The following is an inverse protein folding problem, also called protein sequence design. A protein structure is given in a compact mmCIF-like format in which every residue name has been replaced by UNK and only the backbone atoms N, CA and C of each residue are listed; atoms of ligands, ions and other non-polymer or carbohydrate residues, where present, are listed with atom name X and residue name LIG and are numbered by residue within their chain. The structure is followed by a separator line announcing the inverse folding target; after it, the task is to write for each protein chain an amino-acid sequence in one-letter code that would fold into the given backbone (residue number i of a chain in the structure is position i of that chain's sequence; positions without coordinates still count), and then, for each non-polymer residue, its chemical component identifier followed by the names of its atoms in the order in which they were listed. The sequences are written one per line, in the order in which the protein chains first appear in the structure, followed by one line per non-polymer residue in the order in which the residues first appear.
data_IF_427480289177
#
_entry.id   IF_427480289177
#
_cell.length_a   1.000
_cell.length_b   1.000
_cell.length_c   1.000
_cell.angle_alpha   90.00
_cell.angle_beta   90.00
_cell.angle_gamma   90.00
#
_symmetry.space_group_name_H-M   'P 1'
#
loop_
_entity.id
_entity.type
_entity.pdbx_description
1 polymer ?
#
# COMPACT_ATOMS: atom_id res chain seq x y z
N UNK A 1 -41.10 -10.39 -34.11
CA UNK A 1 -39.62 -10.42 -33.43
C UNK A 1 -39.20 -9.42 -33.29
N UNK A 2 -39.98 -7.88 -34.18
CA UNK A 2 -39.59 -6.41 -33.36
C UNK A 2 -39.94 -5.61 -32.62
N UNK A 3 -40.81 -6.24 -31.80
CA UNK A 3 -41.64 -5.68 -30.61
C UNK A 3 -40.78 -6.02 -29.11
N UNK A 4 -40.45 -7.61 -29.41
CA UNK A 4 -39.97 -8.30 -28.24
C UNK A 4 -38.00 -7.80 -28.26
N UNK A 5 -37.52 -7.84 -29.34
CA UNK A 5 -36.47 -6.46 -29.17
C UNK A 5 -36.62 -5.29 -28.55
N UNK A 6 -37.33 -4.44 -28.91
CA UNK A 6 -37.25 -3.46 -28.81
C UNK A 6 -37.74 -3.51 -27.17
N UNK A 7 -38.86 -4.19 -26.50
CA UNK A 7 -39.09 -4.18 -25.15
C UNK A 7 -38.27 -4.36 -24.38
N UNK A 8 -37.31 -5.87 -24.77
CA UNK A 8 -35.77 -6.00 -24.02
C UNK A 8 -34.73 -5.23 -23.72
N UNK A 9 -34.60 -4.07 -25.18
CA UNK A 9 -33.57 -3.17 -25.14
C UNK A 9 -34.40 -2.00 -24.11
N UNK A 10 -35.11 -1.43 -24.01
CA UNK A 10 -36.35 -0.22 -23.45
C UNK A 10 -35.80 -0.85 -22.01
N UNK A 11 -36.24 -2.38 -21.55
CA UNK A 11 -36.25 -2.98 -20.36
C UNK A 11 -34.39 -2.59 -19.79
N UNK A 12 -33.52 -3.40 -20.49
CA UNK A 12 -32.02 -3.45 -20.13
C UNK A 12 -31.33 -1.97 -20.30
N UNK A 13 -31.52 -0.53 -21.18
CA UNK A 13 -31.18 0.69 -21.10
C UNK A 13 -32.13 1.44 -19.46
N UNK A 14 -33.32 0.75 -18.88
CA UNK A 14 -33.50 1.40 -17.93
C UNK A 14 -33.41 0.63 -16.52
N UNK A 15 -32.49 -0.64 -16.65
CA UNK A 15 -32.02 -0.98 -15.37
C UNK A 15 -30.74 -0.56 -15.72
N UNK A 16 -30.11 0.22 -16.60
CA UNK A 16 -28.75 0.44 -16.26
C UNK A 16 -28.85 1.99 -15.89
N UNK A 17 -29.78 2.31 -16.11
CA UNK A 17 -29.99 4.36 -15.80
C UNK A 17 -30.04 4.23 -14.07
N UNK A 18 -31.11 3.26 -13.76
CA UNK A 18 -31.50 3.58 -11.81
C UNK A 18 -30.22 2.95 -11.17
N UNK A 19 -28.92 2.23 -12.03
CA UNK A 19 -28.02 1.75 -11.61
C UNK A 19 -26.77 2.80 -11.62
N UNK A 20 -26.95 3.28 -12.25
CA UNK A 20 -25.82 4.56 -12.51
C UNK A 20 -26.34 6.37 -11.22
N UNK A 21 -27.18 6.10 -10.73
CA UNK A 21 -27.80 6.81 -9.82
C UNK A 21 -26.72 6.85 -8.25
N UNK A 22 -27.04 5.47 -7.71
CA UNK A 22 -26.00 5.26 -6.77
C UNK A 22 -24.71 5.97 -6.98
N UNK A 23 -24.17 5.84 -7.31
CA UNK A 23 -22.64 6.02 -7.93
C UNK A 23 -22.23 7.54 -7.20
N UNK A 24 -22.99 8.29 -8.37
CA UNK A 24 -23.11 9.63 -8.11
C UNK A 24 -23.07 10.30 -6.70
N UNK A 25 -23.66 9.95 -5.83
CA UNK A 25 -23.97 10.50 -4.78
C UNK A 25 -22.96 10.65 -3.92
N UNK A 26 -22.24 9.38 -4.03
CA UNK A 26 -20.70 9.13 -3.61
C UNK A 26 -19.58 9.90 -4.47
N UNK A 27 -19.84 10.07 -5.06
CA UNK A 27 -18.87 10.91 -6.18
C UNK A 27 -18.76 12.46 -5.89
N UNK A 28 -20.26 13.15 -5.59
CA UNK A 28 -20.50 14.25 -5.63
C UNK A 28 -20.66 14.62 -3.96
N UNK A 29 -20.04 13.95 -3.15
CA UNK A 29 -20.09 14.23 -1.74
C UNK A 29 -21.08 14.09 -0.85
N UNK A 30 -22.61 13.71 -1.82
CA UNK A 30 -23.58 13.97 -1.18
C UNK A 30 -23.82 13.04 0.19
N UNK A 31 -23.24 12.15 0.01
CA UNK A 31 -22.91 11.01 1.31
C UNK A 31 -22.54 12.22 2.35
N UNK A 32 -23.18 11.53 3.29
CA UNK A 32 -23.02 11.95 5.04
C UNK A 32 -21.93 11.32 6.13
N UNK A 33 -20.67 11.91 5.73
CA UNK A 33 -19.19 11.85 6.65
C UNK A 33 -19.26 12.40 8.13
N UNK A 34 -20.10 11.18 9.00
CA UNK A 34 -19.78 11.41 10.30
C UNK A 34 -18.62 11.45 10.80
N UNK A 35 -18.10 12.09 11.63
CA UNK A 35 -16.69 11.81 12.35
C UNK A 35 -16.96 10.23 13.66
N UNK A 36 -16.02 9.47 13.51
CA UNK A 36 -16.50 8.07 14.18
C UNK A 36 -16.24 8.70 15.94
N UNK A 37 -17.34 8.75 16.70
CA UNK A 37 -18.00 9.44 18.11
C UNK A 37 -17.40 8.36 19.04
N UNK A 38 -16.72 7.20 18.17
CA UNK A 38 -16.05 6.04 19.45
C UNK A 38 -14.62 6.51 19.47
N UNK A 39 -14.21 7.09 18.35
CA UNK A 39 -12.77 7.88 18.52
C UNK A 39 -12.56 8.01 19.84
N UNK A 40 -11.74 7.50 21.00
CA UNK A 40 -11.34 8.16 21.50
C UNK A 40 -9.97 8.16 22.11
N UNK A 41 -9.30 9.70 22.06
CA UNK A 41 -8.43 9.60 21.95
C UNK A 41 -7.69 9.44 23.56
N UNK A 42 -6.37 9.22 23.64
CA UNK A 42 -5.93 8.45 24.86
C UNK A 42 -4.88 9.84 25.87
N UNK A 43 -6.04 10.95 26.31
CA UNK A 43 -4.92 12.14 27.03
C UNK A 43 -3.92 11.31 28.05
N UNK A 44 -2.39 12.39 28.00
CA UNK A 44 -1.92 12.03 29.05
C UNK A 44 -2.56 11.83 30.71
N UNK A 45 -1.96 11.01 31.37
CA UNK A 45 -2.82 11.11 32.75
C UNK A 45 -1.59 11.91 33.56
N UNK A 46 -2.88 13.25 34.19
CA UNK A 46 -2.72 14.18 34.39
C UNK A 46 -2.05 14.09 36.12
N UNK A 47 -0.82 13.67 36.54
CA UNK A 47 0.16 13.25 37.68
C UNK A 47 0.38 15.07 38.53
N UNK A 48 0.10 15.38 39.49
CA UNK A 48 0.05 16.53 40.18
C UNK A 48 1.71 16.06 40.53
N UNK A 49 2.80 17.01 40.22
CA UNK A 49 4.09 17.03 40.40
C UNK A 49 4.27 17.05 41.80
N UNK A 50 4.76 16.90 42.78
CA UNK A 50 4.91 16.85 44.02
C UNK A 50 5.68 18.68 44.20
N UNK A 51 6.27 18.97 43.32
CA UNK A 51 6.54 20.73 43.25
C UNK A 51 5.73 21.58 42.74
N UNK A 52 4.41 21.87 43.70
CA UNK A 52 3.54 23.19 42.91
C UNK A 52 4.36 24.38 42.29
N UNK A 53 5.55 24.47 42.24
CA UNK A 53 6.15 25.74 41.74
C UNK A 53 6.08 26.18 40.33
N UNK A 54 4.89 25.46 39.64
CA UNK A 54 4.66 25.55 38.53
C UNK A 54 4.57 27.01 37.95
N UNK A 55 5.25 28.46 37.69
CA UNK A 55 4.68 29.54 37.44
C UNK A 55 3.57 29.55 36.23
N UNK A 56 2.87 30.48 36.73
CA UNK A 56 1.37 29.95 35.66
C UNK A 56 1.61 30.49 34.48
N UNK A 57 1.09 30.19 33.26
CA UNK A 57 1.85 30.73 32.05
C UNK A 57 1.34 31.90 31.92
N UNK A 58 2.21 32.53 31.20
CA UNK A 58 1.92 34.18 31.25
C UNK A 58 0.75 34.30 30.03
N UNK A 59 -0.46 35.07 30.13
CA UNK A 59 -1.02 35.08 28.74
C UNK A 59 -0.67 35.27 27.57
N UNK A 60 -1.05 34.22 26.74
CA UNK A 60 -0.81 34.20 25.08
C UNK A 60 0.58 33.18 24.77
N UNK A 61 1.16 32.84 25.89
CA UNK A 61 2.54 31.60 25.00
C UNK A 61 1.16 30.23 25.14
N UNK A 62 2.21 29.71 23.87
CA UNK A 62 1.39 28.57 23.57
C UNK A 62 1.49 27.54 24.50
N UNK A 63 0.08 26.83 25.00
CA UNK A 63 -0.03 25.57 26.15
C UNK A 63 0.69 24.76 25.88
N UNK A 64 1.13 23.82 26.53
CA UNK A 64 2.42 22.45 26.30
C UNK A 64 1.14 21.73 25.95
N UNK A 65 -0.41 22.05 25.66
CA UNK A 65 -1.12 20.95 25.77
C UNK A 65 -0.45 20.00 24.28
N UNK A 66 -0.68 18.60 24.47
CA UNK A 66 -0.98 17.93 22.81
C UNK A 66 -0.36 17.84 21.92
N UNK A 67 1.09 17.58 21.90
CA UNK A 67 1.68 17.17 20.61
C UNK A 67 -0.06 16.27 20.18
N UNK A 68 0.14 16.26 18.33
CA UNK A 68 -1.28 15.56 18.71
C UNK A 68 -0.82 13.65 18.54
N UNK A 69 -1.72 13.19 19.15
CA UNK A 69 -1.02 11.67 19.34
C UNK A 69 -0.32 10.94 18.34
N UNK A 70 -0.78 11.02 16.95
CA UNK A 70 -0.22 10.86 15.94
C UNK A 70 1.31 11.17 15.17
N UNK A 71 1.94 12.37 15.85
CA UNK A 71 3.05 13.02 15.84
C UNK A 71 3.84 12.63 17.05
N UNK A 72 3.42 12.46 18.48
CA UNK A 72 3.90 11.29 19.23
C UNK A 72 3.95 9.87 19.12
N UNK A 73 3.35 9.68 18.83
CA UNK A 73 3.67 7.86 18.12
C UNK A 73 4.24 7.76 16.98
N UNK A 74 4.23 8.54 16.01
CA UNK A 74 5.32 8.87 14.74
C UNK A 74 6.77 8.87 15.48
N UNK A 75 6.99 9.98 16.83
CA UNK A 75 8.37 10.04 17.34
C UNK A 75 8.65 8.63 17.67
N UNK A 76 7.70 8.04 18.39
CA UNK A 76 8.25 7.00 18.93
C UNK A 76 8.25 5.76 18.28
N UNK A 77 7.92 5.72 17.42
CA UNK A 77 7.96 4.66 16.48
C UNK A 77 8.98 4.70 15.42
N UNK A 78 9.37 5.74 14.71
CA UNK A 78 10.43 6.18 13.94
C UNK A 78 11.36 6.36 15.18
N UNK A 79 11.53 6.54 16.14
CA UNK A 79 12.54 7.12 17.18
C UNK A 79 12.28 8.89 16.87
N UNK A 80 13.21 9.18 17.45
CA UNK A 80 13.87 10.63 17.13
C UNK A 80 14.70 10.26 15.68
N UNK A 81 14.82 10.88 14.58
CA UNK A 81 15.70 10.13 13.57
C UNK A 81 16.99 11.36 14.23
N UNK A 82 17.26 10.17 14.72
CA UNK A 82 18.81 10.91 15.25
C UNK A 82 19.80 10.51 14.26
N UNK A 83 19.88 12.21 13.58
CA UNK A 83 20.95 11.67 12.40
C UNK A 83 21.86 10.66 12.85
N UNK A 84 21.96 9.56 12.29
CA UNK A 84 23.21 8.57 12.18
C UNK A 84 24.32 9.35 11.59
N UNK A 85 25.33 9.55 11.91
CA UNK A 85 26.61 10.78 12.22
C UNK A 85 27.33 10.24 10.68
N UNK A 86 26.85 10.25 9.57
CA UNK A 86 26.84 9.71 8.23
C UNK A 86 28.40 10.32 7.78
N UNK A 87 29.11 9.18 7.31
CA UNK A 87 31.15 9.31 6.75
C UNK A 87 30.90 10.44 5.85
N UNK A 88 31.42 11.24 5.75
CA UNK A 88 31.63 11.98 4.96
C UNK A 88 31.67 11.31 3.16
N UNK A 89 32.46 10.22 3.35
CA UNK A 89 32.08 9.39 1.81
C UNK A 89 30.64 9.10 1.50
N UNK A 90 30.03 8.83 2.56
CA UNK A 90 28.11 8.37 2.65
C UNK A 90 27.60 9.73 2.11
N UNK A 91 27.93 10.97 3.02
CA UNK A 91 27.42 12.28 2.58
C UNK A 91 27.56 12.65 1.03
N UNK A 92 29.28 12.56 0.56
CA UNK A 92 29.19 12.76 -0.90
C UNK A 92 28.45 11.47 -2.03
N UNK A 93 28.37 10.36 -1.50
CA UNK A 93 27.30 9.56 -2.12
C UNK A 93 25.99 9.78 -2.43
N UNK A 94 25.46 9.78 -1.79
CA UNK A 94 23.90 10.44 -1.21
C UNK A 94 23.91 11.99 -2.32
N UNK A 95 24.61 12.65 -1.98
CA UNK A 95 24.61 14.46 -2.65
C UNK A 95 24.81 13.52 -4.01
N UNK A 96 25.74 12.62 -4.41
CA UNK A 96 25.70 12.16 -5.47
C UNK A 96 24.59 11.79 -6.50
N UNK A 97 24.04 10.84 -5.56
CA UNK A 97 22.66 9.93 -5.76
C UNK A 97 21.82 10.69 -5.72
N UNK A 98 21.50 12.37 -5.39
CA UNK A 98 20.51 13.52 -5.52
C UNK A 98 19.67 12.99 -4.14
N UNK A 99 19.88 12.30 -3.10
CA UNK A 99 19.05 12.10 -2.12
C UNK A 99 18.62 13.46 -1.34
N UNK A 100 19.22 14.80 -1.64
CA UNK A 100 19.36 16.29 -0.74
C UNK A 100 18.22 16.48 -1.87
N UNK A 101 17.86 16.45 -2.63
CA UNK A 101 16.83 16.77 -3.49
C UNK A 101 15.26 15.48 -3.25
N UNK A 102 14.98 14.66 -2.51
CA UNK A 102 13.94 14.03 -1.92
C UNK A 102 12.79 14.58 -1.75
N UNK A 103 11.61 14.35 -2.08
CA UNK A 103 10.87 15.53 -1.18
C UNK A 103 9.88 14.70 -0.27
N UNK A 104 10.40 15.14 0.68
CA UNK A 104 9.71 14.73 2.21
C UNK A 104 8.69 14.29 1.68
N UNK A 105 7.27 14.59 1.18
CA UNK A 105 5.97 14.76 0.94
C UNK A 105 5.53 13.24 -0.37
N UNK A 106 7.00 13.00 -0.71
CA UNK A 106 6.54 12.07 -1.84
C UNK A 106 5.84 10.46 -1.62
N UNK A 107 5.64 10.25 -0.66
CA UNK A 107 5.43 8.99 -0.21
C UNK A 107 3.48 9.54 -0.07
N UNK A 108 3.30 11.05 0.39
CA UNK A 108 1.97 11.40 0.27
C UNK A 108 1.54 11.73 -1.12
N UNK A 109 2.41 12.31 -2.09
CA UNK A 109 2.02 11.88 -3.61
C UNK A 109 2.02 10.54 -3.53
N UNK A 110 2.37 10.25 -3.49
CA UNK A 110 2.29 8.41 -4.30
C UNK A 110 0.87 7.83 -3.69
N UNK A 111 0.53 8.02 -2.10
CA UNK A 111 -0.55 7.35 -1.89
C UNK A 111 -1.79 8.01 -2.35
N UNK A 112 -2.09 9.56 -2.53
CA UNK A 112 -3.02 10.05 -3.08
C UNK A 112 -3.49 9.89 -4.66
N UNK A 113 -2.09 9.44 -5.16
CA UNK A 113 -2.35 9.39 -6.55
C UNK A 113 -2.48 8.20 -7.07
N UNK A 114 -2.03 7.30 -6.01
CA UNK A 114 -2.30 5.22 -6.66
C UNK A 114 -2.99 4.59 -5.57
N UNK A 115 -3.83 5.35 -4.13
CA UNK A 115 -4.66 4.98 -3.26
C UNK A 115 -5.98 4.07 -3.94
N UNK A 116 -6.45 4.33 -5.20
CA UNK A 116 -7.18 3.94 -5.99
C UNK A 116 -6.91 2.91 -6.44
N UNK A 117 -5.64 2.19 -6.79
CA UNK A 117 -5.38 1.15 -7.46
C UNK A 117 -4.93 -0.10 -6.47
N UNK A 118 -4.56 0.24 -5.30
CA UNK A 118 -4.35 -0.93 -4.44
C UNK A 118 -6.00 -1.44 -3.73
N UNK A 119 -6.80 -0.84 -3.85
CA UNK A 119 -8.07 -1.07 -3.71
C UNK A 119 -9.15 -1.60 -5.15
N UNK A 120 -8.68 -1.65 -6.34
CA UNK A 120 -9.63 -1.79 -7.52
C UNK A 120 -9.13 -3.50 -7.91
N UNK A 121 -10.53 -3.73 -7.62
CA UNK A 121 -10.43 -5.12 -8.20
C UNK A 121 -10.14 -5.50 -10.25
N UNK A 122 -9.57 -5.77 -10.45
CA UNK A 122 -9.38 -6.00 -11.94
C UNK A 122 -10.70 -5.83 -13.20
N UNK A 123 -10.29 -4.87 -13.63
CA UNK A 123 -12.10 -4.62 -14.67
C UNK A 123 -12.24 -5.85 -15.28
N UNK A 124 -13.48 -5.71 -15.45
CA UNK A 124 -14.09 -7.34 -15.96
C UNK A 124 -13.24 -6.98 -17.47
N UNK A 125 -13.64 -5.93 -18.07
CA UNK A 125 -12.25 -5.81 -19.73
C UNK A 125 -11.09 -6.52 -19.38
N UNK A 126 -10.15 -6.59 -18.44
CA UNK A 126 -8.71 -6.88 -18.00
C UNK A 126 -9.39 -8.38 -17.74
N UNK A 127 -10.11 -8.85 -17.04
CA UNK A 127 -10.66 -9.87 -16.84
C UNK A 127 -10.64 -11.19 -18.04
N UNK A 128 -11.51 -10.42 -19.11
CA UNK A 128 -11.52 -11.10 -20.77
C UNK A 128 -10.78 -11.31 -21.25
N UNK A 129 -10.09 -10.08 -21.85
CA UNK A 129 -8.80 -10.03 -22.57
C UNK A 129 -7.85 -10.66 -22.10
N UNK A 130 -7.40 -10.82 -20.32
CA UNK A 130 -6.63 -11.61 -20.00
C UNK A 130 -7.12 -13.23 -19.17
N UNK A 131 -8.00 -13.77 -19.71
CA UNK A 131 -8.34 -14.81 -19.24
C UNK A 131 -7.60 -16.17 -19.57
N UNK A 132 -6.91 -15.70 -20.23
CA UNK A 132 -6.01 -17.11 -20.43
C UNK A 132 -4.61 -16.58 -20.04
N UNK A 133 -3.82 -15.66 -19.32
CA UNK A 133 -2.55 -15.00 -18.62
C UNK A 133 -1.67 -16.19 -18.25
N UNK A 134 -2.51 -16.89 -17.44
CA UNK A 134 -1.61 -17.72 -16.67
C UNK A 134 -1.35 -19.28 -17.44
N UNK A 135 -2.02 -19.07 -19.11
CA UNK A 135 -1.82 -20.42 -19.81
C UNK A 135 -0.32 -20.30 -20.40
N UNK A 136 0.49 -20.99 -20.43
CA UNK A 136 1.65 -21.27 -20.72
C UNK A 136 1.73 -20.95 -22.26
N UNK A 137 0.65 -21.65 -22.92
CA UNK A 137 0.36 -22.22 -24.36
C UNK A 137 0.06 -20.91 -24.96
N UNK A 138 -0.01 -19.98 -24.21
CA UNK A 138 -0.76 -18.52 -24.81
C UNK A 138 0.37 -17.56 -24.54
N UNK A 139 1.51 -17.96 -24.55
CA UNK A 139 2.93 -16.97 -24.28
C UNK A 139 3.95 -17.38 -25.54
N UNK A 140 4.10 -15.93 -26.16
CA UNK A 140 5.08 -16.50 -27.66
C UNK A 140 6.39 -16.70 -26.57
N UNK A 141 7.40 -17.05 -27.47
CA UNK A 141 8.83 -17.13 -27.15
C UNK A 141 9.57 -16.13 -26.81
N UNK A 142 10.08 -15.62 -25.49
CA UNK A 142 10.86 -14.64 -25.41
C UNK A 142 12.23 -14.81 -25.19
N UNK A 143 12.76 -13.98 -25.90
CA UNK A 143 14.19 -13.97 -26.51
C UNK A 143 15.36 -12.83 -25.58
N UNK A 144 15.73 -13.43 -24.73
CA UNK A 144 16.47 -12.73 -23.44
C UNK A 144 17.79 -12.55 -24.30
N UNK A 145 18.36 -11.59 -23.80
CA UNK A 145 19.94 -11.11 -24.54
C UNK A 145 20.70 -11.44 -23.26
N UNK A 146 21.78 -12.41 -22.70
CA UNK A 146 22.72 -12.07 -21.61
C UNK A 146 24.14 -12.15 -22.35
N UNK A 147 25.54 -11.61 -21.49
CA UNK A 147 26.67 -11.41 -21.88
C UNK A 147 27.03 -12.65 -22.54
N UNK A 148 26.49 -14.03 -22.59
CA UNK A 148 26.74 -14.62 -23.13
C UNK A 148 26.32 -15.42 -24.11
N UNK A 149 25.28 -14.79 -24.90
CA UNK A 149 24.40 -14.98 -26.37
C UNK A 149 22.72 -14.54 -26.48
N UNK A 150 22.18 -15.00 -26.60
CA UNK A 150 20.31 -14.36 -26.88
C UNK A 150 20.14 -16.01 -26.59
N UNK A 151 19.46 -16.21 -25.46
CA UNK A 151 18.80 -17.29 -24.67
C UNK A 151 17.30 -16.84 -25.47
N UNK A 152 16.64 -18.16 -25.76
CA UNK A 152 15.20 -18.01 -26.45
C UNK A 152 14.77 -18.79 -25.10
N UNK A 153 14.04 -18.21 -24.45
CA UNK A 153 12.68 -19.21 -23.07
C UNK A 153 11.24 -19.19 -23.95
N UNK A 154 11.03 -20.60 -24.25
CA UNK A 154 10.15 -21.54 -24.29
C UNK A 154 9.08 -21.15 -23.47
N UNK A 155 8.08 -20.94 -23.52
CA UNK A 155 7.33 -20.57 -22.22
C UNK A 155 6.56 -21.92 -21.52
N UNK A 156 6.30 -23.14 -22.73
CA UNK A 156 5.93 -23.98 -22.63
C UNK A 156 6.69 -25.20 -21.82
N UNK A 157 8.27 -25.18 -22.21
CA UNK A 157 9.07 -25.88 -21.63
C UNK A 157 9.75 -25.46 -20.03
N UNK A 158 9.82 -24.17 -19.87
CA UNK A 158 10.04 -23.62 -18.78
C UNK A 158 8.87 -23.79 -17.74
N UNK A 159 7.71 -23.92 -17.74
CA UNK A 159 6.29 -24.10 -17.27
C UNK A 159 6.53 -25.66 -16.61
N UNK A 160 6.86 -26.55 -17.72
CA UNK A 160 6.68 -27.86 -17.58
C UNK A 160 8.03 -28.00 -16.30
N UNK A 161 8.98 -27.70 -16.62
CA UNK A 161 10.46 -27.46 -15.61
C UNK A 161 9.84 -26.86 -13.89
N UNK A 162 9.30 -25.75 -13.98
CA UNK A 162 8.90 -24.99 -12.90
C UNK A 162 7.57 -26.19 -12.32
N UNK A 163 6.94 -26.34 -13.44
CA UNK A 163 5.95 -27.52 -12.41
C UNK A 163 6.45 -28.91 -11.90
N UNK A 164 7.40 -29.24 -12.50
CA UNK A 164 8.34 -30.43 -12.07
C UNK A 164 8.95 -30.32 -10.53
N UNK A 165 9.39 -28.55 -10.11
CA UNK A 165 10.24 -28.73 -9.27
C UNK A 165 9.49 -27.95 -8.42
N UNK A 166 8.30 -27.70 -8.48
CA UNK A 166 6.97 -27.14 -7.68
C UNK A 166 5.95 -27.94 -7.31
N UNK A 167 5.75 -29.17 -7.98
CA UNK A 167 5.10 -30.44 -7.32
C UNK A 167 3.33 -30.10 -7.80
N UNK A 168 3.83 -29.01 -8.35
CA UNK A 168 1.96 -28.44 -9.05
C UNK A 168 1.35 -27.43 -8.13
N UNK A 169 1.94 -27.17 -6.96
CA UNK A 169 2.19 -26.16 -5.96
C UNK A 169 1.92 -24.52 -6.45
N UNK A 170 0.87 -24.04 -6.54
CA UNK A 170 0.85 -22.44 -6.74
C UNK A 170 1.72 -21.72 -6.17
N UNK A 171 1.79 -21.92 -4.53
CA UNK A 171 1.99 -21.23 -3.77
C UNK A 171 3.39 -21.81 -3.10
N UNK A 172 4.58 -21.43 -2.74
CA UNK A 172 5.60 -21.96 -2.22
C UNK A 172 5.68 -20.67 -1.06
N UNK A 173 5.29 -21.67 0.17
CA UNK A 173 5.90 -20.90 1.62
C UNK A 173 7.18 -21.06 1.92
N UNK A 174 8.42 -20.55 2.05
CA UNK A 174 9.17 -20.42 2.23
C UNK A 174 9.14 -20.07 3.95
N UNK A 175 8.37 -20.56 4.54
CA UNK A 175 8.36 -21.10 6.30
C UNK A 175 10.11 -21.07 6.94
N UNK A 176 10.57 -19.93 7.29
CA UNK A 176 11.90 -20.22 8.16
C UNK A 176 11.56 -21.60 9.26
N UNK A 177 12.52 -22.84 8.78
CA UNK A 177 12.35 -23.65 10.13
C UNK A 177 12.79 -22.95 11.37
N UNK A 178 11.14 -22.84 12.13
CA UNK A 178 11.29 -22.38 13.23
C UNK A 178 12.64 -24.20 14.31
N UNK A 179 13.04 -23.57 14.21
CA UNK A 179 13.90 -24.26 15.49
C UNK A 179 13.35 -24.31 16.77
N UNK A 180 13.07 -25.27 17.06
CA UNK A 180 11.90 -25.27 18.62
C UNK A 180 13.13 -25.20 20.08
N UNK A 181 14.44 -24.84 19.60
CA UNK A 181 15.65 -25.28 20.09
C UNK A 181 15.31 -23.53 20.92
N UNK A 182 15.46 -23.54 22.48
CA UNK A 182 15.60 -22.46 23.28
C UNK A 182 16.73 -21.74 23.25
N UNK A 183 17.00 -20.67 22.27
CA UNK A 183 18.26 -19.63 22.35
C UNK A 183 18.89 -19.59 23.62
N UNK A 184 19.94 -20.03 24.49
CA UNK A 184 20.89 -19.34 24.95
C UNK A 184 20.85 -18.35 24.74
N UNK A 185 21.11 -16.79 25.67
CA UNK A 185 21.62 -15.29 25.49
C UNK A 185 23.44 -15.89 25.61
N UNK A 186 24.14 -15.39 24.99
CA UNK A 186 25.54 -15.91 25.29
C UNK A 186 26.53 -16.90 24.40
N UNK A 187 26.39 -17.40 23.41
CA UNK A 187 27.11 -18.39 23.10
C UNK A 187 26.98 -17.95 20.98
#
# INVERSE_FOLDING_TARGET
MRLRTVAVLTLATSTLALGACSGLRTGVGLNKITPDEFLTVSTAPLTVPPEYGLRPPSPGQPRPQELAPESAARQILLGQRQAVTRSEGEQQLVAQAGGDRADPLARYVVDDEFGDLAHKEESWANRIMFWRRDDAATQLPTAIQTSEGAVNVDAASEFARIQALTGGRAGISITPRRDSGFKLPGL
#
